data_IF_812083320669
#
_entry.id   IF_812083320669
#
_cell.length_a   1.000
_cell.length_b   1.000
_cell.length_c   1.000
_cell.angle_alpha   90.00
_cell.angle_beta   90.00
_cell.angle_gamma   90.00
#
_symmetry.space_group_name_H-M   'P 1'
#
loop_
_entity.id
_entity.type
_entity.pdbx_description
1 polymer ?
#
# COMPACT_ATOMS: atom_id res chain seq x y z
N UNK A 1 -68.04 -22.06 38.59
CA UNK A 1 -68.02 -22.17 39.91
C UNK A 1 -67.63 -21.48 40.83
N UNK A 2 -67.95 -20.61 41.97
CA UNK A 2 -67.57 -20.36 43.16
C UNK A 2 -65.69 -19.56 43.21
N UNK A 3 -65.25 -18.22 43.64
CA UNK A 3 -65.79 -17.49 44.46
C UNK A 3 -65.15 -16.36 44.29
N UNK A 4 -66.08 -14.63 44.61
CA UNK A 4 -65.27 -13.96 45.26
C UNK A 4 -64.61 -14.01 46.44
N UNK A 5 -63.66 -12.85 46.78
CA UNK A 5 -63.73 -12.22 48.05
C UNK A 5 -63.00 -10.76 47.74
N UNK A 6 -63.78 -9.77 47.83
CA UNK A 6 -63.50 -8.21 48.20
C UNK A 6 -63.34 -8.15 49.45
N UNK A 7 -62.03 -7.47 49.44
CA UNK A 7 -61.58 -6.48 50.78
C UNK A 7 -60.91 -5.39 50.35
N UNK A 8 -61.09 -4.03 50.85
CA UNK A 8 -61.16 -2.70 50.76
C UNK A 8 -60.04 -2.26 52.31
N UNK A 9 -59.48 -1.53 52.44
CA UNK A 9 -58.69 -0.66 53.27
C UNK A 9 -58.63 0.92 52.38
N UNK A 10 -58.76 1.97 53.31
CA UNK A 10 -58.68 3.36 53.07
C UNK A 10 -57.14 3.50 53.68
N UNK A 11 -56.40 4.47 53.44
CA UNK A 11 -55.51 4.97 53.91
C UNK A 11 -55.36 6.47 53.02
N UNK A 12 -55.48 7.70 53.28
CA UNK A 12 -55.12 8.89 52.85
C UNK A 12 -54.19 9.34 53.73
N UNK A 13 -52.83 9.71 53.62
CA UNK A 13 -51.76 10.74 53.93
C UNK A 13 -51.26 11.40 52.83
N UNK A 14 -51.37 12.79 53.40
CA UNK A 14 -50.81 14.25 52.75
C UNK A 14 -49.62 14.38 52.89
N UNK A 15 -49.06 15.41 51.81
CA UNK A 15 -47.94 16.08 51.94
C UNK A 15 -46.58 15.74 52.04
N UNK A 16 -46.06 15.92 50.73
CA UNK A 16 -44.87 16.96 51.03
C UNK A 16 -43.80 16.77 49.72
N UNK A 17 -44.46 18.00 49.05
CA UNK A 17 -43.59 18.08 47.78
C UNK A 17 -42.01 18.71 48.24
N UNK A 18 -40.83 18.69 47.56
CA UNK A 18 -39.64 19.22 46.93
C UNK A 18 -39.59 19.11 45.53
N UNK A 19 -39.35 20.19 44.86
CA UNK A 19 -38.54 20.24 43.85
C UNK A 19 -37.08 19.76 43.64
N UNK A 20 -37.12 18.79 43.09
CA UNK A 20 -35.62 18.52 42.15
C UNK A 20 -35.80 17.99 41.01
N UNK A 21 -34.98 18.77 40.08
CA UNK A 21 -35.20 18.69 38.69
C UNK A 21 -33.83 17.75 38.78
N UNK A 22 -34.17 16.85 37.58
CA UNK A 22 -33.60 15.36 37.80
C UNK A 22 -33.90 14.92 36.27
N UNK A 23 -33.77 14.55 34.86
CA UNK A 23 -33.66 14.06 34.27
C UNK A 23 -32.44 13.01 34.44
N UNK A 24 -33.49 12.11 34.50
CA UNK A 24 -32.29 10.70 34.22
C UNK A 24 -32.72 9.98 33.70
N UNK A 25 -33.45 9.90 32.44
CA UNK A 25 -33.67 8.80 31.37
C UNK A 25 -32.93 7.92 31.29
N UNK A 26 -32.39 6.93 32.07
CA UNK A 26 -32.07 5.81 31.65
C UNK A 26 -31.41 5.78 30.21
N UNK A 27 -31.18 6.27 29.38
CA UNK A 27 -30.77 5.86 28.22
C UNK A 27 -29.77 4.07 28.20
N UNK A 28 -30.56 3.61 27.92
CA UNK A 28 -30.17 2.49 27.68
C UNK A 28 -29.47 2.55 26.09
N UNK A 29 -28.10 2.43 26.81
CA UNK A 29 -27.22 2.18 25.69
C UNK A 29 -27.60 1.21 24.51
N UNK A 30 -28.50 1.55 23.11
CA UNK A 30 -28.80 0.76 22.70
C UNK A 30 -27.41 0.53 21.64
N UNK A 31 -26.63 -0.79 21.22
CA UNK A 31 -26.22 -1.32 20.52
C UNK A 31 -26.56 -1.66 19.09
N UNK A 32 -26.45 -0.18 18.97
CA UNK A 32 -27.18 0.49 17.29
C UNK A 32 -26.19 -0.44 16.11
N UNK A 33 -26.66 -1.45 16.24
CA UNK A 33 -25.75 -1.74 14.44
C UNK A 33 -26.36 -0.63 13.53
N UNK A 34 -25.38 0.18 13.60
CA UNK A 34 -24.88 1.29 12.37
C UNK A 34 -25.08 0.63 11.02
N UNK A 35 -25.55 1.14 10.13
CA UNK A 35 -25.29 1.05 8.94
C UNK A 35 -23.80 0.94 8.44
N UNK A 36 -23.17 -0.20 7.67
CA UNK A 36 -22.22 -0.15 7.38
C UNK A 36 -21.83 0.93 6.23
N UNK A 37 -20.67 1.93 6.27
CA UNK A 37 -20.30 2.63 5.39
C UNK A 37 -20.41 2.24 3.90
N UNK A 38 -20.67 2.51 2.64
CA UNK A 38 -20.84 2.48 1.52
C UNK A 38 -20.36 3.74 0.58
N UNK A 39 -20.10 2.99 -0.65
CA UNK A 39 -19.70 4.21 -2.23
C UNK A 39 -21.25 4.19 -2.44
N UNK A 40 -21.46 5.48 -2.55
CA UNK A 40 -22.55 5.95 -3.22
C UNK A 40 -22.68 6.74 -4.30
N UNK A 41 -21.07 7.24 -4.55
CA UNK A 41 -20.63 7.36 -6.13
C UNK A 41 -19.32 7.30 -6.74
N UNK A 42 -19.30 6.58 -7.90
CA UNK A 42 -18.12 6.11 -8.20
C UNK A 42 -17.58 6.24 -9.64
N UNK A 43 -16.75 7.53 -10.33
CA UNK A 43 -16.89 7.40 -11.32
C UNK A 43 -15.08 7.93 -11.83
N UNK A 44 -14.98 8.11 -12.80
CA UNK A 44 -13.54 8.30 -13.45
C UNK A 44 -12.97 9.58 -12.39
N UNK A 45 -13.75 10.88 -12.10
CA UNK A 45 -13.12 11.90 -11.58
C UNK A 45 -13.86 12.49 -10.75
N UNK A 46 -14.87 11.27 -9.97
CA UNK A 46 -15.59 12.05 -8.65
C UNK A 46 -16.10 10.27 -7.60
N UNK A 47 -15.71 10.43 -6.69
CA UNK A 47 -16.17 9.36 -5.94
C UNK A 47 -16.68 9.69 -4.79
N UNK A 48 -17.45 9.31 -4.35
CA UNK A 48 -18.50 9.42 -2.62
C UNK A 48 -18.88 8.27 -1.91
N UNK A 49 -18.09 8.77 -0.88
CA UNK A 49 -18.73 7.58 0.64
C UNK A 49 -19.73 8.21 1.57
N UNK A 50 -20.69 7.30 1.79
CA UNK A 50 -21.80 7.82 2.91
C UNK A 50 -21.04 7.15 4.35
N UNK A 51 -20.97 7.32 5.28
CA UNK A 51 -20.44 6.70 6.58
C UNK A 51 -21.74 6.42 7.45
N UNK A 52 -21.23 5.48 8.11
CA UNK A 52 -22.19 4.88 9.66
C UNK A 52 -23.16 5.66 10.34
N UNK A 53 -22.78 6.77 10.08
CA UNK A 53 -23.65 8.20 10.90
C UNK A 53 -24.31 8.66 10.18
N UNK A 54 -23.89 8.39 8.89
CA UNK A 54 -25.05 9.42 7.78
C UNK A 54 -24.24 10.63 7.14
N UNK A 55 -22.60 11.10 7.63
CA UNK A 55 -22.15 11.87 6.74
C UNK A 55 -21.89 11.17 5.33
N UNK A 56 -21.44 11.86 4.51
CA UNK A 56 -20.91 11.83 2.95
C UNK A 56 -19.32 12.55 2.87
N UNK A 57 -18.46 12.57 2.35
CA UNK A 57 -17.51 12.60 2.04
C UNK A 57 -17.23 12.20 0.25
N UNK A 58 -17.02 13.63 -0.37
CA UNK A 58 -16.88 13.50 -1.73
C UNK A 58 -15.54 13.55 -2.42
N UNK A 59 -14.59 12.94 -2.71
CA UNK A 59 -13.37 13.37 -3.48
C UNK A 59 -13.31 13.77 -5.00
N UNK A 60 -13.39 14.66 -5.55
CA UNK A 60 -13.30 15.00 -6.91
C UNK A 60 -11.78 15.53 -7.53
N UNK A 61 -11.44 15.08 -8.58
CA UNK A 61 -10.16 15.42 -9.29
C UNK A 61 -11.08 17.02 -10.19
N UNK A 62 -10.09 18.08 -9.88
CA UNK A 62 -9.73 19.46 -10.43
C UNK A 62 -9.08 19.57 -11.24
N UNK A 63 -8.62 20.18 -12.67
CA UNK A 63 -7.66 20.18 -13.62
C UNK A 63 -7.36 21.10 -13.25
N UNK A 64 -6.16 21.37 -13.27
CA UNK A 64 -4.72 22.25 -12.84
C UNK A 64 -4.90 22.45 -11.79
N UNK A 65 -5.95 21.61 -10.23
CA UNK A 65 -5.79 21.69 -8.59
C UNK A 65 -5.29 21.11 -8.48
N UNK A 66 -5.55 19.70 -8.57
CA UNK A 66 -5.81 18.26 -7.96
C UNK A 66 -6.72 18.09 -7.08
N UNK A 67 -6.84 17.35 -6.44
CA UNK A 67 -7.40 16.30 -5.23
C UNK A 67 -8.24 17.39 -4.44
N UNK A 68 -9.55 17.55 -4.52
CA UNK A 68 -10.23 18.29 -3.76
C UNK A 68 -11.21 17.58 -3.03
N UNK A 69 -11.65 17.70 -1.46
CA UNK A 69 -12.49 17.21 -0.90
C UNK A 69 -13.68 18.06 -0.61
N UNK A 70 -15.21 17.83 -0.37
CA UNK A 70 -16.29 17.67 0.28
C UNK A 70 -16.57 17.07 1.24
N UNK A 71 -17.73 17.53 2.45
CA UNK A 71 -18.59 16.38 3.03
C UNK A 71 -19.98 16.84 3.43
N UNK A 72 -20.83 16.43 3.81
CA UNK A 72 -22.14 16.40 4.24
C UNK A 72 -21.71 15.78 5.99
N UNK A 73 -22.57 16.82 6.77
CA UNK A 73 -22.14 16.77 7.76
C UNK A 73 -23.63 15.58 8.65
N UNK A 74 -24.19 15.50 7.48
CA UNK A 74 -25.80 14.26 7.34
C UNK A 74 -26.30 14.25 5.97
N UNK A 75 -26.76 13.12 5.99
CA UNK A 75 -27.59 12.58 4.21
C UNK A 75 -28.79 14.15 3.92
N UNK A 76 -28.27 14.76 2.92
CA UNK A 76 -29.13 15.88 2.39
C UNK A 76 -28.69 16.91 3.23
N UNK A 77 -27.77 17.17 4.32
CA UNK A 77 -27.17 18.25 4.57
C UNK A 77 -26.39 19.36 3.37
N UNK A 78 -26.05 20.63 3.06
CA UNK A 78 -25.69 21.20 2.55
C UNK A 78 -24.41 20.98 2.32
N UNK A 79 -23.11 20.49 1.27
CA UNK A 79 -22.06 20.30 0.88
C UNK A 79 -21.24 21.31 1.67
N UNK A 80 -20.26 21.21 2.10
CA UNK A 80 -18.58 22.23 2.78
C UNK A 80 -18.33 22.83 1.66
N UNK A 81 -17.49 23.84 1.82
CA UNK A 81 -16.91 24.47 0.74
C UNK A 81 -15.60 23.18 0.58
N UNK A 82 -15.47 23.41 -0.48
CA UNK A 82 -13.83 22.29 -1.49
C UNK A 82 -12.86 22.57 -0.12
N UNK A 83 -12.32 21.39 -0.28
CA UNK A 83 -10.72 21.51 0.40
C UNK A 83 -9.30 20.95 -0.58
N UNK A 84 -8.32 21.33 -0.32
CA UNK A 84 -7.36 20.80 -1.33
C UNK A 84 -6.88 19.64 0.09
N UNK A 85 -6.85 18.66 -0.82
CA UNK A 85 -5.76 17.00 -0.07
C UNK A 85 -4.85 17.15 -0.43
N UNK A 86 -4.90 16.95 -1.82
CA UNK A 86 -3.23 17.10 -2.37
C UNK A 86 -3.45 18.40 -3.85
N UNK A 87 -2.53 19.55 -3.72
CA UNK A 87 -2.46 20.27 -4.93
C UNK A 87 -1.04 19.63 -5.75
N UNK A 88 -1.58 19.95 -7.32
CA UNK A 88 -0.78 19.63 -8.00
C UNK A 88 -1.41 20.04 -9.80
N UNK A 89 -0.52 20.34 -10.29
CA UNK A 89 -1.00 20.44 -11.54
C UNK A 89 -1.09 19.51 -12.65
N UNK A 90 -0.13 18.42 -12.64
CA UNK A 90 -0.21 16.78 -12.87
C UNK A 90 -1.67 16.65 -13.29
N UNK A 91 -1.65 16.09 -14.67
CA UNK A 91 -3.07 15.70 -14.50
C UNK A 91 -3.74 14.76 -13.90
N UNK A 92 -5.17 14.22 -13.76
CA UNK A 92 -5.53 12.99 -12.76
C UNK A 92 -5.63 11.85 -13.69
N UNK A 93 -5.30 10.74 -13.01
CA UNK A 93 -5.61 9.43 -12.99
C UNK A 93 -7.11 9.04 -13.68
N UNK A 94 -7.27 7.99 -14.15
CA UNK A 94 -8.42 7.50 -13.78
C UNK A 94 -9.18 7.06 -12.12
N UNK A 95 -9.93 7.12 -11.67
CA UNK A 95 -10.72 6.48 -10.22
C UNK A 95 -9.99 7.56 -9.14
N UNK A 96 -10.77 7.36 -8.30
CA UNK A 96 -10.66 7.28 -6.60
C UNK A 96 -11.10 6.26 -5.71
N UNK A 97 -10.37 5.94 -5.45
CA UNK A 97 -10.59 4.99 -4.41
C UNK A 97 -10.77 5.19 -3.01
N UNK A 98 -12.08 5.12 -2.69
CA UNK A 98 -12.44 5.77 -1.16
C UNK A 98 -12.76 3.71 -0.31
N UNK A 99 -12.15 4.22 1.33
CA UNK A 99 -12.47 3.06 1.70
C UNK A 99 -13.19 4.27 3.61
N UNK A 100 -14.25 3.79 3.96
CA UNK A 100 -13.98 3.82 5.07
C UNK A 100 -14.82 2.73 6.48
N UNK A 101 -14.21 3.27 8.05
CA UNK A 101 -14.42 2.66 8.86
C UNK A 101 -14.27 3.55 10.20
N UNK A 102 -15.48 3.41 11.09
CA UNK A 102 -15.15 3.82 12.24
C UNK A 102 -15.14 5.86 12.21
N UNK A 103 -15.21 6.23 11.25
CA UNK A 103 -15.03 7.67 11.03
C UNK A 103 -14.01 8.11 10.59
N UNK A 104 -12.93 7.34 9.92
CA UNK A 104 -11.74 7.26 9.41
C UNK A 104 -12.38 6.79 7.78
N UNK A 105 -12.02 7.64 6.76
CA UNK A 105 -12.05 7.35 5.51
C UNK A 105 -10.26 7.73 5.25
N UNK A 106 -10.12 6.52 3.76
CA UNK A 106 -9.25 6.45 3.80
C UNK A 106 -9.14 7.01 1.57
N UNK A 107 -8.01 7.39 1.30
CA UNK A 107 -8.18 7.96 -0.43
C UNK A 107 -6.89 7.41 -0.72
N UNK A 108 -6.93 6.58 -1.94
CA UNK A 108 -6.04 6.17 -3.29
C UNK A 108 -6.27 6.94 -4.53
N UNK A 109 -5.55 7.73 -4.94
CA UNK A 109 -5.54 8.38 -6.34
C UNK A 109 -4.13 8.45 -7.04
N UNK A 110 -4.10 8.87 -8.06
CA UNK A 110 -3.34 8.99 -8.84
C UNK A 110 -2.99 10.25 -9.77
N UNK A 111 -2.10 10.69 -10.08
CA UNK A 111 -1.36 11.94 -11.38
C UNK A 111 -0.43 11.46 -11.74
N UNK A 112 -0.46 11.39 -13.14
CA UNK A 112 0.63 11.43 -14.19
C UNK A 112 0.09 11.97 -15.30
N UNK A 113 0.88 12.16 -16.16
CA UNK A 113 0.79 12.09 -17.82
C UNK A 113 0.13 10.98 -18.31
N UNK A 114 -0.66 10.62 -19.02
CA UNK A 114 -0.68 9.66 -19.94
C UNK A 114 -1.99 8.22 -19.02
N UNK A 115 -1.90 8.84 -17.85
CA UNK A 115 -2.13 7.65 -16.43
C UNK A 115 -3.54 6.92 -17.14
N UNK A 116 -4.21 8.23 -17.99
CA UNK A 116 -5.69 7.94 -18.33
C UNK A 116 -5.38 6.68 -19.23
N UNK A 117 -4.79 6.43 -20.16
CA UNK A 117 -4.66 5.38 -21.23
C UNK A 117 -3.58 4.23 -20.63
N UNK A 118 -3.35 4.18 -19.34
CA UNK A 118 -2.90 2.99 -18.56
C UNK A 118 -1.37 2.86 -18.43
N UNK A 119 -0.57 3.97 -18.52
CA UNK A 119 0.67 4.47 -17.51
C UNK A 119 0.01 4.32 -16.01
N UNK A 120 1.20 4.00 -15.44
CA UNK A 120 1.19 4.26 -14.07
C UNK A 120 1.22 5.72 -13.36
N UNK A 121 0.65 6.41 -12.36
CA UNK A 121 0.93 7.27 -11.92
C UNK A 121 2.23 7.66 -11.80
N UNK A 122 2.38 8.72 -12.31
CA UNK A 122 3.69 9.66 -11.63
C UNK A 122 3.78 10.28 -10.17
N UNK A 123 2.52 10.18 -9.61
CA UNK A 123 2.12 10.43 -7.98
C UNK A 123 0.99 9.98 -7.42
N UNK A 124 2.13 8.73 -6.73
CA UNK A 124 0.84 8.04 -5.77
C UNK A 124 0.51 8.40 -4.49
N UNK A 125 -0.95 9.05 -4.40
CA UNK A 125 -1.43 9.63 -3.41
C UNK A 125 -2.08 8.52 -2.51
N UNK A 126 -1.79 8.59 -1.30
CA UNK A 126 -2.53 7.97 -0.06
C UNK A 126 -2.79 9.05 0.99
N UNK A 127 -4.60 9.07 1.09
CA UNK A 127 -4.86 10.52 2.23
C UNK A 127 -5.72 9.95 3.30
N UNK A 128 -5.73 9.96 4.25
CA UNK A 128 -6.63 10.34 5.83
C UNK A 128 -7.22 10.88 6.25
N UNK A 129 -8.37 10.80 6.49
CA UNK A 129 -9.31 11.97 7.08
C UNK A 129 -10.00 11.34 7.95
N UNK A 130 -9.84 12.12 9.05
CA UNK A 130 -10.50 11.62 10.07
C UNK A 130 -11.71 12.73 10.89
N UNK A 131 -12.96 12.34 11.90
CA UNK A 131 -12.98 13.71 12.96
C UNK A 131 -13.64 13.89 11.82
N UNK A 132 -13.94 15.46 11.70
CA UNK A 132 -14.93 16.23 10.87
C UNK A 132 -14.40 16.50 9.19
N UNK A 133 -13.27 15.92 8.83
CA UNK A 133 -13.08 16.29 7.79
C UNK A 133 -12.97 17.27 6.86
N UNK A 134 -12.14 18.42 8.16
CA UNK A 134 -11.76 19.88 8.23
C UNK A 134 -10.08 19.24 7.58
N UNK A 135 -9.67 18.24 8.15
CA UNK A 135 -8.07 17.93 7.87
C UNK A 135 -7.65 16.87 7.03
N UNK A 136 -6.77 16.65 6.09
CA UNK A 136 -6.25 15.61 6.08
C UNK A 136 -4.68 14.98 6.24
N UNK A 137 -4.29 14.15 6.46
CA UNK A 137 -3.33 13.67 6.53
C UNK A 137 -2.70 12.99 4.77
N UNK A 138 -2.00 13.41 4.36
CA UNK A 138 -1.57 13.37 2.72
C UNK A 138 0.05 12.87 2.55
N UNK A 139 0.04 11.53 1.68
CA UNK A 139 1.28 11.23 1.19
C UNK A 139 1.64 10.88 0.10
N UNK A 140 2.52 10.91 -0.73
CA UNK A 140 2.88 11.26 -2.06
C UNK A 140 4.18 10.15 -2.29
N UNK A 141 3.82 9.41 -2.97
CA UNK A 141 4.93 8.79 -3.52
C UNK A 141 5.03 8.60 -4.96
N UNK A 142 6.29 8.84 -5.63
CA UNK A 142 6.64 9.18 -7.10
C UNK A 142 7.51 8.43 -7.50
N UNK A 143 7.59 6.72 -6.75
CA UNK A 143 8.32 5.37 -7.16
C UNK A 143 7.51 4.54 -6.72
N UNK A 144 6.33 4.87 -7.45
CA UNK A 144 5.26 3.26 -6.99
C UNK A 144 4.07 3.67 -8.27
N UNK A 145 3.91 2.60 -9.03
CA UNK A 145 2.85 2.17 -9.76
C UNK A 145 1.00 2.45 -8.77
N UNK A 146 0.96 3.29 -7.78
CA UNK A 146 0.27 2.93 -7.11
C UNK A 146 -0.34 2.45 -5.91
N UNK A 147 -1.08 2.83 -5.24
CA UNK A 147 -1.73 1.58 -4.00
C UNK A 147 -2.58 1.20 -4.37
N UNK A 148 -2.14 -0.25 -4.33
CA UNK A 148 -2.82 -1.12 -4.33
C UNK A 148 -4.08 -1.73 -3.39
N UNK A 149 -3.79 -1.65 -2.17
CA UNK A 149 -4.41 -1.87 -1.15
C UNK A 149 -4.77 -1.22 0.02
N UNK A 150 -5.85 -0.76 0.81
CA UNK A 150 -5.78 -0.13 1.77
C UNK A 150 -6.29 -1.27 3.36
N UNK A 151 -6.16 -0.79 4.24
CA UNK A 151 -6.75 -1.94 5.31
C UNK A 151 -6.85 -0.33 6.53
N UNK A 152 -7.89 -0.68 7.44
CA UNK A 152 -8.16 0.20 8.35
C UNK A 152 -8.28 -0.87 10.07
N UNK A 153 -7.89 -0.37 10.89
CA UNK A 153 -8.06 -1.13 11.53
C UNK A 153 -9.68 -1.25 12.62
N UNK A 154 -9.64 -2.31 13.49
CA UNK A 154 -11.17 -2.52 13.99
C UNK A 154 -11.31 -0.96 14.64
N UNK A 155 -10.90 -0.17 15.15
CA UNK A 155 -11.17 1.11 15.72
C UNK A 155 -11.11 1.62 15.00
N UNK A 156 -10.57 1.76 14.02
CA UNK A 156 -10.39 3.34 12.57
C UNK A 156 -8.92 3.54 13.27
N UNK A 157 -8.53 3.79 14.09
CA UNK A 157 -7.32 4.44 14.51
C UNK A 157 -6.05 4.19 14.28
N UNK A 158 -5.75 3.11 12.75
CA UNK A 158 -4.42 2.95 12.18
C UNK A 158 -5.12 2.21 10.97
N UNK A 159 -4.39 2.84 9.96
CA UNK A 159 -4.36 2.21 8.64
C UNK A 159 -3.20 2.08 8.02
N UNK A 160 -3.21 1.07 7.03
CA UNK A 160 -1.99 0.19 6.42
C UNK A 160 -2.33 0.63 4.92
N UNK A 161 -1.87 1.10 3.90
CA UNK A 161 -1.38 0.72 2.58
C UNK A 161 -0.28 0.81 1.77
N UNK A 162 -0.68 -0.55 1.19
CA UNK A 162 0.59 -1.18 0.25
C UNK A 162 0.41 -1.66 -0.90
N UNK A 163 1.47 -1.76 -1.35
CA UNK A 163 1.72 -1.67 -2.96
C UNK A 163 2.47 -3.18 -3.03
N UNK A 164 2.24 -3.95 -3.85
CA UNK A 164 2.71 -5.11 -3.78
C UNK A 164 3.20 -4.96 -5.50
N UNK A 165 4.60 -5.34 -5.83
CA UNK A 165 5.22 -6.21 -7.18
C UNK A 165 5.41 -7.76 -6.85
N UNK A 166 5.18 -7.86 -7.93
CA UNK A 166 6.08 -9.34 -8.45
C UNK A 166 7.72 -9.23 -7.48
N UNK A 167 8.48 -8.53 -6.83
CA UNK A 167 9.42 -8.80 -6.60
C UNK A 167 9.54 -8.01 -4.90
N UNK A 168 8.93 -7.21 -5.00
CA UNK A 168 8.74 -6.54 -3.48
C UNK A 168 7.53 -6.30 -2.78
N UNK A 169 7.04 -6.05 -1.37
CA UNK A 169 5.56 -5.57 -0.71
C UNK A 169 6.23 -4.07 -0.16
N UNK A 170 5.60 -2.89 -0.80
CA UNK A 170 5.56 -1.88 -0.13
C UNK A 170 4.44 -1.12 0.75
N UNK A 171 4.34 -0.73 2.36
CA UNK A 171 3.89 -0.74 2.89
C UNK A 171 4.02 0.57 3.61
N UNK A 172 2.89 1.60 3.87
CA UNK A 172 2.57 3.04 4.66
C UNK A 172 1.82 2.95 5.62
N UNK A 173 2.14 2.89 7.09
CA UNK A 173 1.16 3.11 7.66
C UNK A 173 1.08 4.81 8.22
N UNK A 174 -0.15 4.88 8.82
CA UNK A 174 -1.14 6.03 9.00
C UNK A 174 -1.11 5.40 11.01
N UNK A 175 -1.46 6.23 11.46
CA UNK A 175 -2.34 6.06 13.18
C UNK A 175 -2.75 7.79 13.54
N UNK A 176 -3.73 7.55 14.08
CA UNK A 176 -4.71 8.40 14.62
C UNK A 176 -4.16 9.17 15.62
N UNK A 177 -3.78 10.68 15.29
CA UNK A 177 -2.58 11.46 16.21
C UNK A 177 -1.22 11.67 15.96
N UNK A 178 -0.74 10.73 15.02
CA UNK A 178 0.66 10.44 14.80
C UNK A 178 0.92 10.89 13.33
N UNK A 179 -0.01 10.80 12.72
CA UNK A 179 -0.01 10.76 10.92
C UNK A 179 0.26 9.52 10.33
N UNK A 180 1.28 10.00 9.10
CA UNK A 180 2.07 8.88 8.42
C UNK A 180 3.13 8.59 8.97
N UNK A 181 3.65 7.35 9.21
CA UNK A 181 4.65 6.94 9.52
C UNK A 181 5.90 6.52 8.16
N UNK A 182 7.45 6.02 8.75
CA UNK A 182 7.51 5.22 7.57
C UNK A 182 7.33 4.62 6.60
N UNK A 183 7.95 5.07 5.57
CA UNK A 183 7.74 3.63 4.29
C UNK A 183 8.41 2.74 4.12
N UNK A 184 7.88 1.36 4.19
CA UNK A 184 8.75 0.32 3.81
C UNK A 184 8.64 -0.15 2.97
N UNK A 185 9.65 -0.61 2.43
CA UNK A 185 9.93 -1.81 1.15
C UNK A 185 10.34 -2.92 1.97
N UNK A 186 9.57 -4.50 1.89
CA UNK A 186 10.62 -6.03 1.94
C UNK A 186 10.57 -6.37 0.32
N UNK A 187 11.44 -6.75 -0.17
CA UNK A 187 12.20 -7.38 -1.12
C UNK A 187 11.88 -9.12 -1.02
N UNK A 188 11.05 -10.05 -1.85
CA UNK A 188 11.15 -11.30 -2.10
C UNK A 188 12.73 -11.45 -2.14
N UNK A 189 12.91 -12.21 -1.13
CA UNK A 189 14.42 -13.15 -0.46
C UNK A 189 14.54 -14.05 -1.72
N UNK A 190 15.81 -14.03 -2.19
CA UNK A 190 16.19 -14.97 -2.92
C UNK A 190 16.21 -16.54 -2.34
N UNK A 191 16.34 -17.49 -3.23
CA UNK A 191 16.56 -18.81 -2.85
C UNK A 191 17.92 -18.78 -2.68
N UNK A 192 18.10 -19.93 -1.46
CA UNK A 192 19.71 -20.28 -0.63
C UNK A 192 21.11 -20.61 -1.51
N UNK A 193 19.94 -21.09 -2.82
CA UNK A 193 20.70 -21.62 -3.90
C UNK A 193 22.09 -20.76 -4.49
N UNK A 194 21.45 -19.24 -4.49
CA UNK A 194 22.22 -18.44 -5.36
C UNK A 194 22.81 -17.74 -4.21
N UNK A 195 22.65 -18.02 -2.76
CA UNK A 195 23.50 -16.99 -2.36
C UNK A 195 24.66 -17.43 -2.10
N UNK A 196 26.09 -16.36 -1.71
CA UNK A 196 27.29 -16.97 -1.60
C UNK A 196 28.38 -16.18 -3.08
N UNK A 197 29.49 -16.61 -3.55
CA UNK A 197 30.23 -16.54 -4.45
C UNK A 197 30.16 -18.29 -5.19
N UNK A 198 30.51 -17.61 -6.52
CA UNK A 198 30.09 -18.30 -8.14
C UNK A 198 31.55 -18.41 -9.19
N UNK A 199 32.08 -18.79 -9.43
CA UNK A 199 33.21 -18.68 -10.42
C UNK A 199 33.05 -19.68 -11.85
N UNK A 200 32.79 -18.85 -12.61
CA UNK A 200 32.51 -19.18 -13.82
C UNK A 200 33.82 -20.30 -14.39
N UNK A 201 32.96 -21.38 -14.52
CA UNK A 201 33.74 -22.92 -15.52
C UNK A 201 35.19 -22.36 -16.49
N UNK A 202 34.87 -21.40 -17.37
CA UNK A 202 36.13 -20.95 -18.01
C UNK A 202 36.92 -20.25 -17.18
N UNK A 203 37.18 -19.74 -16.03
CA UNK A 203 37.78 -19.12 -15.16
C UNK A 203 37.71 -17.38 -15.25
N UNK A 204 37.01 -16.82 -15.98
CA UNK A 204 36.97 -15.42 -17.05
C UNK A 204 36.27 -14.22 -15.98
N UNK A 205 34.97 -14.89 -14.87
CA UNK A 205 34.82 -13.89 -13.96
C UNK A 205 34.27 -14.73 -12.75
N UNK A 206 34.02 -14.18 -11.62
CA UNK A 206 33.04 -14.74 -10.19
C UNK A 206 32.15 -13.56 -10.17
N UNK A 207 31.15 -14.24 -9.86
CA UNK A 207 29.47 -13.54 -9.26
C UNK A 207 29.17 -13.64 -7.68
N UNK A 208 29.10 -12.83 -7.08
CA UNK A 208 28.50 -13.31 -5.57
C UNK A 208 27.38 -12.23 -5.18
N UNK A 209 26.51 -13.19 -4.97
CA UNK A 209 24.83 -12.70 -4.94
C UNK A 209 24.62 -12.43 -3.01
N UNK A 210 24.07 -11.39 -2.84
CA UNK A 210 23.83 -11.00 -1.35
C UNK A 210 22.17 -10.77 -1.16
N UNK A 211 21.99 -11.43 -0.23
CA UNK A 211 20.25 -11.58 -0.36
C UNK A 211 19.77 -10.03 0.20
N UNK A 212 18.45 -10.01 -0.02
CA UNK A 212 17.70 -9.09 0.40
C UNK A 212 17.64 -8.42 1.93
N UNK A 213 17.89 -6.86 2.09
CA UNK A 213 17.91 -6.34 3.10
C UNK A 213 16.24 -5.50 3.63
N UNK A 214 15.70 -5.20 4.61
CA UNK A 214 14.92 -4.12 5.34
C UNK A 214 15.14 -2.87 3.68
N UNK A 215 14.18 -2.52 3.12
CA UNK A 215 14.24 -1.40 2.14
C UNK A 215 15.65 -1.75 0.70
N UNK A 216 15.88 -2.79 0.79
CA UNK A 216 17.56 -3.05 -0.02
C UNK A 216 16.79 -4.53 -1.05
N UNK A 217 16.92 -4.21 -2.29
CA UNK A 217 17.30 -5.31 -3.33
C UNK A 217 17.69 -6.57 -2.93
N UNK A 218 17.49 -7.83 -3.45
CA UNK A 218 18.48 -8.67 -3.10
C UNK A 218 20.12 -7.86 -4.42
N UNK A 219 21.52 -8.55 -4.50
CA UNK A 219 22.11 -7.86 -5.13
C UNK A 219 23.28 -8.67 -5.65
N UNK A 220 23.74 -8.76 -6.83
CA UNK A 220 24.28 -9.70 -7.23
C UNK A 220 26.34 -8.60 -7.56
N UNK A 221 27.16 -9.07 -7.48
CA UNK A 221 28.66 -8.39 -7.84
C UNK A 221 29.06 -9.57 -8.42
N UNK A 222 29.68 -8.75 -9.98
CA UNK A 222 29.99 -9.79 -11.20
C UNK A 222 31.06 -9.00 -11.37
N UNK A 223 32.69 -9.57 -11.33
CA UNK A 223 34.11 -9.36 -11.36
C UNK A 223 35.08 -10.46 -12.08
N UNK A 224 35.43 -9.34 -13.07
CA UNK A 224 36.91 -10.32 -13.60
C UNK A 224 37.73 -10.67 -13.37
N UNK A 225 38.07 -11.80 -13.21
CA UNK A 225 39.30 -12.99 -12.86
C UNK A 225 40.39 -12.90 -13.37
N UNK A 226 40.35 -12.86 -14.75
CA UNK A 226 41.36 -12.53 -15.65
C UNK A 226 41.25 -12.02 -17.07
N UNK A 227 42.33 -11.06 -17.62
CA UNK A 227 41.55 -9.86 -18.95
C UNK A 227 41.50 -8.44 -18.24
N UNK A 228 40.47 -8.20 -19.44
CA UNK A 228 40.01 -6.76 -18.99
C UNK A 228 39.26 -6.80 -17.76
N UNK A 229 39.38 -5.47 -16.99
CA UNK A 229 39.22 -5.41 -15.52
C UNK A 229 37.59 -5.20 -15.95
N UNK A 230 36.87 -5.61 -14.99
CA UNK A 230 34.96 -5.09 -14.86
C UNK A 230 35.03 -5.76 -13.89
N UNK A 231 33.93 -4.98 -12.90
CA UNK A 231 33.66 -4.57 -11.88
C UNK A 231 31.83 -4.52 -11.77
N UNK A 232 31.29 -4.97 -11.62
CA UNK A 232 29.81 -4.32 -11.77
C UNK A 232 28.64 -4.89 -10.26
N UNK A 233 27.89 -4.08 -10.07
CA UNK A 233 26.90 -3.93 -8.95
C UNK A 233 25.86 -4.08 -9.84
N UNK A 234 24.38 -5.07 -9.26
CA UNK A 234 23.07 -5.39 -9.90
C UNK A 234 22.47 -5.56 -9.06
N UNK A 235 21.01 -5.14 -9.30
CA UNK A 235 19.79 -5.33 -8.07
C UNK A 235 19.52 -6.98 -9.08
N UNK A 236 18.72 -7.71 -8.25
CA UNK A 236 18.12 -9.31 -8.51
C UNK A 236 16.63 -8.93 -8.16
N UNK A 237 16.21 -9.57 -9.17
CA UNK A 237 14.67 -9.91 -9.04
C UNK A 237 14.20 -11.48 -8.97
N UNK A 238 13.65 -12.05 -8.23
CA UNK A 238 12.79 -13.15 -8.08
C UNK A 238 12.01 -13.27 -9.53
N UNK A 239 12.17 -13.90 -10.82
CA UNK A 239 10.88 -14.34 -11.18
C UNK A 239 11.15 -15.34 -11.26
N UNK A 240 11.69 -16.85 -10.75
CA UNK A 240 10.83 -17.77 -10.55
C UNK A 240 11.57 -18.22 -9.23
N UNK A 241 11.74 -19.70 -8.57
CA UNK A 241 12.26 -20.14 -7.32
C UNK A 241 13.32 -19.81 -7.86
N UNK A 242 13.94 -21.03 -9.10
CA UNK A 242 15.34 -21.03 -9.38
C UNK A 242 16.03 -20.48 -10.47
N UNK A 243 15.18 -19.19 -10.73
CA UNK A 243 15.81 -18.09 -12.10
C UNK A 243 15.84 -16.58 -11.09
N UNK A 244 16.74 -15.64 -11.79
CA UNK A 244 16.86 -14.47 -11.11
C UNK A 244 17.24 -13.30 -12.17
N UNK A 245 16.75 -12.70 -12.28
CA UNK A 245 16.98 -11.79 -13.43
C UNK A 245 17.95 -10.87 -13.01
N UNK A 246 18.89 -9.76 -13.29
CA UNK A 246 19.74 -8.48 -13.18
C UNK A 246 18.88 -7.44 -14.09
N UNK A 247 19.27 -6.23 -12.86
CA UNK A 247 18.53 -5.33 -12.72
C UNK A 247 19.52 -4.42 -12.25
N UNK A 248 19.66 -3.33 -13.40
CA UNK A 248 20.18 -1.83 -13.08
C UNK A 248 21.65 -2.09 -12.70
N UNK A 249 22.78 -2.75 -13.81
CA UNK A 249 23.91 -2.76 -13.80
C UNK A 249 24.46 -1.53 -13.80
N UNK A 250 25.25 -0.95 -12.34
CA UNK A 250 26.05 -0.17 -12.16
C UNK A 250 27.61 -0.55 -12.35
N UNK A 251 28.40 -0.09 -13.54
CA UNK A 251 29.92 -0.26 -13.73
C UNK A 251 30.80 0.13 -12.64
N UNK A 252 31.02 -0.80 -11.53
CA UNK A 252 31.95 -0.19 -10.90
C UNK A 252 33.52 0.56 -10.96
N UNK A 253 33.98 -0.69 -11.31
CA UNK A 253 35.43 -0.03 -12.34
C UNK A 253 35.65 -0.82 -13.79
N UNK A 254 36.47 -0.49 -14.39
CA UNK A 254 37.03 -1.06 -15.95
C UNK A 254 36.18 -0.61 -16.80
N UNK A 255 36.21 -1.64 -17.95
CA UNK A 255 35.48 -1.18 -18.87
C UNK A 255 34.25 -2.60 -19.17
N UNK A 256 32.65 -2.67 -19.79
CA UNK A 256 32.11 -3.27 -20.20
C UNK A 256 32.76 -4.42 -21.20
N UNK A 257 32.88 -6.10 -20.86
CA UNK A 257 32.78 -6.94 -21.71
C UNK A 257 31.50 -7.59 -21.72
N UNK A 258 32.06 -8.94 -22.48
CA UNK A 258 30.59 -9.77 -23.26
C UNK A 258 29.49 -10.34 -21.80
N UNK A 259 30.18 -10.56 -21.07
CA UNK A 259 29.53 -10.80 -19.60
C UNK A 259 29.44 -10.33 -18.05
N UNK A 260 30.31 -8.93 -18.13
CA UNK A 260 30.08 -8.22 -17.45
C UNK A 260 29.68 -6.70 -18.03
N UNK A 261 28.84 -6.03 -17.48
CA UNK A 261 27.53 -7.05 -16.95
C UNK A 261 27.00 -7.80 -18.07
N UNK A 262 26.56 -8.95 -17.27
CA UNK A 262 25.11 -9.38 -18.60
C UNK A 262 24.06 -8.35 -18.83
N UNK A 263 23.31 -9.05 -19.94
CA UNK A 263 22.61 -8.11 -20.06
C UNK A 263 21.45 -7.80 -20.00
N UNK A 264 20.97 -6.35 -19.73
CA UNK A 264 19.63 -6.75 -18.29
C UNK A 264 17.92 -6.68 -19.11
N UNK A 265 17.15 -7.60 -18.45
CA UNK A 265 15.74 -7.88 -19.00
C UNK A 265 16.13 -9.06 -19.92
N UNK A 266 17.24 -9.24 -20.74
CA UNK A 266 17.39 -10.55 -21.65
C UNK A 266 18.24 -11.71 -21.00
N UNK A 267 18.64 -11.22 -19.98
CA UNK A 267 19.44 -12.71 -19.53
C UNK A 267 18.95 -13.24 -17.89
N UNK A 268 18.96 -14.31 -17.51
CA UNK A 268 18.91 -14.99 -16.08
C UNK A 268 20.15 -15.99 -15.45
N UNK A 269 20.08 -15.62 -14.05
CA UNK A 269 20.95 -16.72 -13.26
C UNK A 269 20.12 -17.73 -13.04
N UNK A 270 19.87 -19.46 -13.54
CA UNK A 270 19.75 -20.42 -13.37
C UNK A 270 20.05 -21.61 -12.26
N UNK A 271 19.49 -21.94 -11.13
CA UNK A 271 19.83 -23.02 -10.42
C UNK A 271 18.87 -24.06 -9.92
N UNK A 272 18.96 -24.83 -11.22
CA UNK A 272 17.57 -25.66 -11.45
C UNK A 272 17.64 -26.72 -10.07
N UNK A 273 18.79 -27.12 -9.91
CA UNK A 273 19.18 -28.34 -8.87
C UNK A 273 19.78 -27.36 -7.31
N UNK A 274 19.44 -27.64 -6.57
CA UNK A 274 19.90 -27.01 -5.66
C UNK A 274 21.45 -26.96 -5.09
N UNK A 275 22.07 -28.62 -5.49
CA UNK A 275 23.45 -28.38 -5.74
C UNK A 275 24.12 -28.36 -6.85
N UNK A 276 23.13 -28.29 -7.98
CA UNK A 276 23.80 -28.08 -9.68
C UNK A 276 24.20 -26.58 -9.62
N UNK A 277 24.90 -26.67 -10.79
CA UNK A 277 25.83 -25.45 -11.33
C UNK A 277 24.48 -24.24 -11.29
N UNK A 278 25.51 -23.14 -11.06
CA UNK A 278 24.32 -22.10 -11.68
C UNK A 278 25.02 -22.16 -13.08
N UNK A 279 24.10 -21.24 -14.10
CA UNK A 279 23.87 -21.52 -15.52
C UNK A 279 23.99 -19.46 -15.65
N UNK A 280 24.18 -18.86 -16.33
CA UNK A 280 23.42 -17.52 -16.92
C UNK A 280 23.07 -18.36 -18.06
N UNK A 281 22.27 -17.25 -19.07
CA UNK A 281 21.48 -17.92 -19.98
C UNK A 281 20.44 -16.70 -20.76
N UNK A 282 20.04 -16.85 -21.99
CA UNK A 282 19.34 -15.42 -22.73
C UNK A 282 18.26 -16.04 -21.73
N UNK A 283 17.45 -15.29 -21.81
CA UNK A 283 16.04 -15.33 -21.22
C UNK A 283 15.03 -15.99 -22.30
N UNK A 284 14.67 -17.07 -21.89
CA UNK A 284 13.82 -18.08 -22.60
C UNK A 284 14.52 -19.13 -22.95
N UNK A 285 16.63 -19.00 -23.32
CA UNK A 285 17.42 -19.75 -23.89
C UNK A 285 17.48 -21.15 -23.02
N UNK A 286 17.64 -22.03 -23.90
CA UNK A 286 17.82 -23.63 -23.04
C UNK A 286 19.42 -23.61 -22.85
N UNK A 287 20.35 -22.90 -24.33
CA UNK A 287 21.90 -22.96 -23.65
C UNK A 287 22.82 -21.82 -22.55
N UNK A 288 23.11 -22.24 -22.05
CA UNK A 288 24.37 -21.33 -20.69
C UNK A 288 24.92 -21.21 -21.69
N UNK A 289 25.31 -19.39 -21.57
CA UNK A 289 26.21 -18.35 -21.89
C UNK A 289 27.74 -18.67 -21.09
N UNK A 290 27.35 -19.04 -19.34
CA UNK A 290 28.34 -19.30 -19.07
C UNK A 290 27.64 -20.14 -17.77
N UNK A 291 28.40 -21.15 -18.04
CA UNK A 291 28.14 -22.05 -16.28
C UNK A 291 28.97 -21.75 -14.95
N UNK A 292 28.69 -21.87 -13.65
CA UNK A 292 29.24 -21.65 -12.58
C UNK A 292 29.50 -22.66 -12.01
N UNK A 293 30.91 -22.68 -10.92
CA UNK A 293 30.60 -23.59 -9.42
C UNK A 293 30.56 -22.51 -8.56
N UNK A 294 29.98 -23.00 -7.25
CA UNK A 294 30.02 -22.50 -6.23
C UNK A 294 31.26 -22.49 -5.38
N UNK A 295 31.65 -21.52 -5.12
CA UNK A 295 33.26 -21.58 -4.11
C UNK A 295 32.93 -21.45 -2.77
#
# INVERSE_FOLDING_TARGET
>A
MRRRVLFGAVGAALLATPLLTGCQDDAKAGTGGGAKPRIVKDTDDEAVVELSDGRRVSLHYEDGTGLLERHQKAKGAPWSQSRTVHATKTEPCRGIDLKARRGTVTVRAGFGPYCRDGEPPAQAVAAVGTGRFDAWDTHISRDLDGWERVGIAADGGAVTFRSASWSSTTTLPWRAGEGFGKRTTTYKKLDARFLGTWRAEDGSHRVTFRQAAPDRPATATVETVEGTRCEVHMDLTNIWKDRVQPREGTLLAGERTKHCPPEEFNSEYVVANPDGPMSLRELGGTRPLVTYRSL
#
